data_IF_434897567543
#
_entry.id   IF_434897567543
#
_cell.length_a   1.000
_cell.length_b   1.000
_cell.length_c   1.000
_cell.angle_alpha   90.00
_cell.angle_beta   90.00
_cell.angle_gamma   90.00
#
_symmetry.space_group_name_H-M   'P 1'
#
loop_
_entity.id
_entity.type
_entity.pdbx_description
1 polymer ?
#
# COMPACT_ATOMS: atom_id res chain seq x y z
N UNK A 1 23.35 77.62 -46.28
CA UNK A 1 21.85 77.59 -46.74
C UNK A 1 21.24 76.54 -45.78
N UNK A 2 20.35 76.84 -44.77
CA UNK A 2 19.07 77.47 -44.72
C UNK A 2 18.52 76.10 -44.77
N UNK A 3 17.45 75.71 -43.75
CA UNK A 3 16.34 75.14 -43.28
C UNK A 3 15.56 74.83 -44.32
N UNK A 4 15.26 73.15 -43.76
CA UNK A 4 13.10 72.78 -43.75
C UNK A 4 13.41 71.78 -43.27
N UNK A 5 13.19 71.09 -41.75
CA UNK A 5 12.13 70.37 -41.40
C UNK A 5 11.06 69.55 -41.68
N UNK A 6 11.06 68.66 -41.18
CA UNK A 6 10.68 67.78 -40.54
C UNK A 6 9.06 67.45 -40.83
N UNK A 7 8.53 66.27 -40.99
CA UNK A 7 7.60 65.18 -40.77
C UNK A 7 8.13 63.66 -39.93
N UNK A 8 7.68 64.14 -39.22
CA UNK A 8 7.82 62.84 -37.65
C UNK A 8 6.14 61.88 -38.49
N UNK A 9 6.30 61.05 -38.42
CA UNK A 9 5.73 59.87 -38.60
C UNK A 9 5.87 59.09 -37.57
N UNK A 10 5.48 59.03 -36.05
CA UNK A 10 4.81 58.26 -35.18
C UNK A 10 4.11 57.62 -35.46
N UNK A 11 4.53 56.39 -35.98
CA UNK A 11 3.83 54.68 -35.91
C UNK A 11 4.23 53.75 -34.96
N UNK A 12 3.76 53.62 -34.04
CA UNK A 12 3.29 53.12 -32.45
C UNK A 12 3.86 51.87 -32.84
N UNK A 13 4.75 51.64 -31.25
CA UNK A 13 4.87 50.10 -31.25
C UNK A 13 4.15 48.93 -30.81
N UNK A 14 3.25 49.32 -31.33
CA UNK A 14 1.99 48.11 -31.48
C UNK A 14 1.81 47.27 -32.42
N UNK A 15 2.60 47.93 -33.83
CA UNK A 15 2.40 47.45 -35.10
C UNK A 15 3.45 46.29 -35.02
N UNK A 16 5.13 46.41 -33.90
CA UNK A 16 5.54 45.71 -34.46
C UNK A 16 5.51 44.45 -33.21
N UNK A 17 4.56 44.64 -32.35
CA UNK A 17 4.23 43.75 -31.40
C UNK A 17 3.24 42.53 -32.43
N UNK A 18 2.28 43.19 -32.98
CA UNK A 18 1.11 42.49 -34.02
C UNK A 18 1.98 41.44 -34.64
N UNK A 19 3.22 41.94 -35.73
CA UNK A 19 4.06 41.34 -36.57
C UNK A 19 5.00 40.18 -35.39
N UNK A 20 6.03 40.64 -34.45
CA UNK A 20 5.95 39.18 -34.03
C UNK A 20 4.82 37.91 -32.98
N UNK A 21 3.53 38.80 -33.09
CA UNK A 21 2.78 37.59 -32.46
C UNK A 21 2.11 36.66 -34.10
N UNK A 22 2.20 37.32 -35.28
CA UNK A 22 1.77 36.82 -36.53
C UNK A 22 2.85 35.58 -36.83
N UNK A 23 4.65 36.02 -36.79
CA UNK A 23 5.41 35.21 -36.49
C UNK A 23 5.31 34.18 -36.07
N UNK A 24 5.05 34.29 -34.97
CA UNK A 24 5.16 33.16 -33.54
C UNK A 24 4.23 32.16 -33.86
N UNK A 25 2.58 32.43 -34.56
CA UNK A 25 1.64 31.65 -35.14
C UNK A 25 2.00 30.27 -36.41
N UNK A 26 3.09 30.05 -36.60
CA UNK A 26 3.39 28.77 -37.56
C UNK A 26 4.40 28.11 -37.22
N UNK A 27 4.55 28.09 -36.02
CA UNK A 27 5.76 26.89 -35.20
C UNK A 27 4.41 25.70 -34.98
N UNK A 28 4.54 25.02 -36.03
CA UNK A 28 3.37 23.38 -35.61
C UNK A 28 4.53 22.88 -34.18
N UNK A 29 3.48 22.83 -33.51
CA UNK A 29 3.89 22.38 -32.42
C UNK A 29 3.33 21.04 -32.37
N UNK A 30 4.69 20.18 -33.07
CA UNK A 30 5.00 18.70 -32.73
C UNK A 30 4.90 18.98 -31.26
N UNK A 31 4.25 17.92 -30.28
CA UNK A 31 4.20 17.64 -29.07
C UNK A 31 4.76 16.62 -29.43
N UNK A 32 5.60 16.42 -28.04
CA UNK A 32 6.63 15.45 -28.11
C UNK A 32 5.44 14.28 -27.59
N UNK A 33 4.84 13.49 -28.14
CA UNK A 33 4.33 12.11 -27.51
C UNK A 33 5.27 11.49 -26.86
N UNK A 34 6.41 12.25 -25.85
CA UNK A 34 6.70 11.38 -24.80
C UNK A 34 5.56 10.84 -23.93
N UNK A 35 4.69 9.83 -24.68
CA UNK A 35 4.30 8.87 -23.50
C UNK A 35 5.17 8.60 -23.01
N UNK A 36 5.26 8.85 -21.59
CA UNK A 36 5.68 8.25 -20.48
C UNK A 36 5.04 7.12 -20.12
N UNK A 37 5.67 6.24 -20.51
CA UNK A 37 5.64 4.80 -20.29
C UNK A 37 5.95 4.32 -18.79
N UNK A 38 4.94 5.39 -18.10
CA UNK A 38 5.09 4.50 -16.64
C UNK A 38 4.45 2.99 -17.45
N UNK A 39 5.32 1.90 -16.81
CA UNK A 39 4.76 0.80 -16.80
C UNK A 39 3.93 0.81 -16.01
N UNK A 40 2.44 0.20 -16.31
CA UNK A 40 1.47 -0.16 -15.07
C UNK A 40 2.27 -0.78 -14.42
N UNK A 41 2.06 -0.57 -13.18
CA UNK A 41 2.48 -1.20 -12.37
C UNK A 41 2.44 -2.56 -12.07
N UNK A 42 3.28 -3.65 -12.21
CA UNK A 42 3.27 -5.11 -12.36
C UNK A 42 3.35 -4.98 -11.50
N UNK A 43 2.55 -5.05 -10.48
CA UNK A 43 2.63 -6.15 -9.55
C UNK A 43 2.04 -7.11 -9.60
N UNK A 44 3.19 -8.07 -9.86
CA UNK A 44 2.66 -9.37 -9.89
C UNK A 44 1.86 -9.69 -9.24
N UNK A 45 1.06 -10.16 -9.38
CA UNK A 45 -0.24 -10.83 -8.53
C UNK A 45 0.64 -11.87 -7.37
N UNK A 46 0.52 -11.01 -6.39
CA UNK A 46 1.44 -11.04 -5.10
C UNK A 46 1.06 -12.87 -5.15
N UNK A 47 1.42 -13.22 -5.49
CA UNK A 47 1.43 -14.82 -5.30
C UNK A 47 1.84 -15.26 -3.78
N UNK A 48 -0.08 -14.82 -3.23
CA UNK A 48 0.44 -15.75 -2.14
C UNK A 48 1.47 -16.84 -1.44
N UNK A 49 2.25 -16.23 -0.90
CA UNK A 49 3.36 -17.59 -0.79
C UNK A 49 3.14 -18.11 0.06
N UNK A 50 2.38 -19.55 -0.34
CA UNK A 50 2.66 -20.53 0.33
C UNK A 50 3.40 -21.10 0.88
N UNK A 51 4.63 -19.99 0.79
CA UNK A 51 6.14 -20.76 1.48
C UNK A 51 5.92 -20.46 2.86
N UNK A 52 5.20 -22.25 3.50
CA UNK A 52 5.23 -22.53 4.75
C UNK A 52 4.80 -21.36 5.79
N UNK A 53 3.78 -20.89 5.48
CA UNK A 53 2.76 -20.83 7.10
C UNK A 53 4.05 -20.80 8.24
N UNK A 54 4.25 -20.32 9.25
CA UNK A 54 5.22 -20.62 10.58
C UNK A 54 4.35 -21.52 11.50
N UNK A 55 3.53 -21.78 11.21
CA UNK A 55 2.55 -22.84 11.77
C UNK A 55 3.01 -23.91 11.31
N UNK A 56 3.90 -24.25 10.79
CA UNK A 56 4.50 -25.69 10.60
C UNK A 56 5.02 -26.77 11.92
N UNK A 57 4.52 -27.48 11.85
CA UNK A 57 3.66 -28.81 12.45
C UNK A 57 4.69 -29.06 13.95
N UNK A 58 5.38 -27.70 14.32
CA UNK A 58 5.96 -28.33 16.12
C UNK A 58 4.83 -28.33 17.05
N UNK A 59 4.49 -29.43 17.43
CA UNK A 59 3.73 -29.80 18.51
C UNK A 59 4.62 -30.33 19.45
N UNK A 60 6.00 -30.35 19.38
CA UNK A 60 6.54 -30.67 20.80
C UNK A 60 6.49 -29.76 21.59
N UNK A 61 6.13 -30.51 23.44
CA UNK A 61 6.48 -29.43 24.14
C UNK A 61 5.41 -28.47 24.85
N UNK A 62 4.17 -28.13 24.31
CA UNK A 62 3.14 -27.14 24.70
C UNK A 62 2.34 -27.84 25.62
N UNK A 63 2.04 -26.44 27.25
CA UNK A 63 1.24 -27.46 27.83
C UNK A 63 0.14 -27.36 27.33
N UNK A 64 -1.53 -28.05 27.65
CA UNK A 64 -2.66 -27.86 27.34
C UNK A 64 -3.27 -26.48 27.74
N UNK A 65 -2.80 -25.52 28.75
CA UNK A 65 -3.10 -24.20 29.01
C UNK A 65 -2.69 -23.77 27.61
N UNK A 66 -1.18 -23.43 27.42
CA UNK A 66 -0.60 -23.13 26.58
C UNK A 66 -1.74 -23.49 24.91
N UNK A 67 -1.81 -24.11 24.37
CA UNK A 67 -2.80 -24.79 23.27
C UNK A 67 -3.58 -24.17 23.82
N UNK A 68 -4.69 -24.21 24.63
CA UNK A 68 -5.67 -23.33 25.08
C UNK A 68 -6.07 -21.58 24.51
N UNK A 69 -5.10 -21.23 25.20
CA UNK A 69 -4.26 -19.25 24.85
C UNK A 69 -4.32 -19.36 23.50
N UNK A 70 -3.85 -20.26 22.87
CA UNK A 70 -3.24 -20.01 21.48
C UNK A 70 -4.53 -20.36 20.70
N UNK A 71 -5.30 -21.35 20.94
CA UNK A 71 -6.29 -21.41 20.05
C UNK A 71 -6.91 -20.29 20.17
N UNK A 72 -7.71 -19.78 20.75
CA UNK A 72 -8.60 -18.43 21.68
C UNK A 72 -7.66 -17.31 20.47
N UNK A 73 -6.39 -16.72 20.59
CA UNK A 73 -6.09 -16.00 19.75
C UNK A 73 -5.78 -16.30 18.36
N UNK A 74 -5.75 -17.37 17.66
CA UNK A 74 -6.18 -17.43 16.22
C UNK A 74 -7.55 -17.52 16.07
N UNK A 75 -8.53 -17.41 16.36
CA UNK A 75 -9.74 -17.60 16.40
C UNK A 75 -10.18 -15.64 16.33
N UNK A 76 -9.22 -14.90 16.92
CA UNK A 76 -9.18 -13.47 16.06
C UNK A 76 -9.28 -12.99 14.75
N UNK A 77 -8.09 -13.79 14.52
CA UNK A 77 -8.11 -13.63 12.61
C UNK A 77 -9.47 -14.16 12.17
N UNK A 78 -9.91 -15.23 12.71
CA UNK A 78 -11.39 -15.26 12.24
C UNK A 78 -11.01 -17.05 11.20
N UNK A 79 -11.83 -16.79 10.11
CA UNK A 79 -11.42 -17.75 8.89
C UNK A 79 -9.98 -17.43 8.26
N UNK A 80 -8.63 -18.46 8.23
CA UNK A 80 -7.97 -17.92 7.10
C UNK A 80 -8.18 -18.07 5.98
N UNK A 81 -7.29 -17.52 5.14
CA UNK A 81 -7.52 -17.06 3.57
C UNK A 81 -7.54 -18.76 2.49
N UNK A 82 -6.97 -19.54 3.27
CA UNK A 82 -6.73 -20.90 3.04
C UNK A 82 -7.93 -21.80 2.50
N UNK A 83 -8.37 -21.87 3.83
CA UNK A 83 -9.91 -22.00 4.44
C UNK A 83 -10.87 -21.47 3.50
N UNK A 84 -10.81 -20.02 3.37
CA UNK A 84 -11.79 -19.01 2.76
C UNK A 84 -11.74 -19.78 1.15
N UNK A 85 -10.55 -20.04 0.79
CA UNK A 85 -10.50 -20.30 -0.80
C UNK A 85 -10.69 -21.63 -0.73
N UNK A 86 -10.21 -22.66 0.03
CA UNK A 86 -11.03 -24.12 -0.46
C UNK A 86 -12.48 -23.86 -0.48
N UNK A 87 -13.20 -23.40 0.76
CA UNK A 87 -14.65 -23.25 0.85
C UNK A 87 -14.96 -22.78 -0.11
N UNK A 88 -14.90 -21.44 -0.55
CA UNK A 88 -15.49 -20.68 -1.77
C UNK A 88 -15.32 -22.01 -3.06
N UNK A 89 -14.34 -22.16 -3.63
CA UNK A 89 -13.47 -23.23 -4.68
C UNK A 89 -14.89 -24.66 -4.16
N UNK A 90 -15.06 -24.97 -3.57
CA UNK A 90 -15.49 -26.37 -3.64
C UNK A 90 -16.92 -25.76 -3.68
N UNK A 91 -17.58 -24.57 -3.10
CA UNK A 91 -19.01 -23.82 -3.43
C UNK A 91 -19.07 -23.54 -5.34
N UNK A 92 -17.91 -23.34 -5.95
CA UNK A 92 -18.17 -22.51 -6.93
C UNK A 92 -18.15 -23.68 -8.11
N UNK A 93 -19.43 -23.44 -8.50
CA UNK A 93 -19.70 -24.07 -10.24
C UNK A 93 -18.16 -24.35 -11.13
N UNK A 94 -17.49 -23.35 -11.13
CA UNK A 94 -16.22 -23.57 -11.70
C UNK A 94 -14.65 -23.56 -11.18
N UNK A 95 -15.29 -24.39 -9.71
CA UNK A 95 -14.00 -24.56 -8.90
C UNK A 95 -12.80 -25.79 -9.36
N UNK A 96 -13.80 -26.69 -10.26
CA UNK A 96 -13.01 -27.90 -10.78
C UNK A 96 -11.90 -27.33 -11.99
N UNK A 97 -11.94 -25.78 -12.07
CA UNK A 97 -11.22 -25.04 -13.20
C UNK A 97 -9.71 -25.38 -13.35
N UNK A 98 -8.97 -25.91 -13.46
CA UNK A 98 -7.10 -25.82 -13.30
C UNK A 98 -6.90 -24.76 -12.96
N UNK A 99 -7.19 -23.24 -13.67
CA UNK A 99 -6.79 -21.70 -13.44
C UNK A 99 -7.57 -21.00 -12.35
N UNK A 100 -8.95 -21.77 -11.63
CA UNK A 100 -9.50 -21.25 -10.60
C UNK A 100 -8.93 -20.44 -9.58
N UNK A 101 -9.29 -18.93 -9.41
CA UNK A 101 -8.32 -18.29 -8.26
C UNK A 101 -9.39 -17.45 -7.87
N UNK A 102 -9.27 -17.39 -6.81
CA UNK A 102 -10.08 -16.86 -5.84
C UNK A 102 -9.44 -15.17 -5.39
N UNK A 103 -9.95 -13.93 -5.77
CA UNK A 103 -9.55 -12.65 -5.27
C UNK A 103 -10.55 -11.71 -4.34
N UNK A 104 -9.82 -10.96 -3.65
CA UNK A 104 -10.96 -10.51 -2.87
C UNK A 104 -10.51 -8.50 -2.88
N UNK A 105 -11.60 -7.32 -3.48
CA UNK A 105 -11.34 -6.27 -3.05
C UNK A 105 -12.08 -5.56 -1.78
N UNK A 106 -12.14 -4.40 -1.92
CA UNK A 106 -12.67 -3.26 -1.26
C UNK A 106 -13.37 -2.63 -1.86
N UNK A 107 -14.18 -2.30 -2.21
CA UNK A 107 -15.20 -1.13 -3.41
C UNK A 107 -15.09 0.21 -2.80
N UNK A 108 -14.26 1.07 -2.41
CA UNK A 108 -14.45 2.32 -1.87
C UNK A 108 -14.66 3.45 -3.22
N UNK A 109 -16.38 3.89 -3.01
CA UNK A 109 -17.00 4.92 -3.11
C UNK A 109 -17.45 6.12 -2.60
N UNK A 110 -17.12 7.24 -3.43
CA UNK A 110 -17.03 8.66 -2.70
C UNK A 110 -15.86 9.28 -2.47
N UNK A 111 -14.80 8.51 -2.53
CA UNK A 111 -13.27 9.17 -2.27
C UNK A 111 -12.58 8.80 -3.38
N UNK A 112 -11.34 10.03 -3.19
CA UNK A 112 -10.59 9.92 -4.41
C UNK A 112 -9.66 9.13 -3.89
N UNK A 113 -8.76 7.92 -4.34
CA UNK A 113 -7.88 7.17 -3.83
C UNK A 113 -6.71 7.22 -5.05
N UNK A 114 -6.17 8.47 -5.92
CA UNK A 114 -5.21 8.67 -6.51
C UNK A 114 -4.29 9.01 -5.22
N UNK A 115 -4.01 9.67 -3.86
CA UNK A 115 -2.72 9.69 -3.38
C UNK A 115 -2.76 8.06 -2.86
N UNK A 116 -3.59 7.64 -2.60
CA UNK A 116 -3.41 6.04 -2.52
C UNK A 116 -2.40 5.34 -3.14
N UNK A 117 -2.71 5.31 -4.37
CA UNK A 117 -2.37 4.90 -5.55
C UNK A 117 -0.64 5.31 -5.29
N UNK A 118 -0.28 6.60 -5.27
CA UNK A 118 0.71 7.23 -5.53
C UNK A 118 1.46 6.75 -4.37
N UNK A 119 1.24 6.71 -3.11
CA UNK A 119 2.00 5.98 -1.99
C UNK A 119 2.02 4.64 -2.41
N UNK A 120 1.39 3.40 -2.98
CA UNK A 120 1.61 1.91 -3.21
C UNK A 120 3.08 2.42 -4.21
N UNK A 121 2.53 3.02 -5.03
CA UNK A 121 4.07 3.54 -6.21
C UNK A 121 5.45 3.39 -5.64
N UNK A 122 5.65 4.57 -4.39
CA UNK A 122 6.38 4.91 -3.72
C UNK A 122 6.68 3.87 -2.23
N UNK A 123 5.40 2.96 -2.68
CA UNK A 123 6.36 2.01 -1.64
C UNK A 123 7.06 0.61 -2.08
N UNK A 124 6.48 0.69 -3.60
CA UNK A 124 7.37 -0.58 -4.69
C UNK A 124 8.56 0.44 -4.81
N UNK A 125 9.27 1.27 -4.77
CA UNK A 125 10.48 1.98 -5.16
C UNK A 125 10.98 1.53 -3.72
N UNK A 126 10.39 1.92 -2.40
CA UNK A 126 11.06 1.79 -1.28
C UNK A 126 11.76 0.36 -1.05
N UNK A 127 10.96 -0.05 -1.28
CA UNK A 127 11.26 -2.04 -1.52
C UNK A 127 11.88 -2.35 -2.12
N UNK A 128 12.28 -1.62 -3.26
CA UNK A 128 13.45 -1.95 -4.68
C UNK A 128 14.59 -1.35 -3.87
N UNK A 129 14.60 -0.10 -3.20
CA UNK A 129 15.58 0.92 -2.72
C UNK A 129 16.54 -0.65 -1.49
N UNK A 130 15.55 -1.11 -0.85
CA UNK A 130 15.78 -2.03 0.51
C UNK A 130 16.72 -3.20 -0.11
N UNK A 131 16.09 -3.64 -1.33
CA UNK A 131 16.39 -4.85 -1.52
C UNK A 131 18.05 -4.73 -2.29
N UNK A 132 17.80 -3.77 -3.10
CA UNK A 132 19.47 -3.32 -3.91
C UNK A 132 20.11 -2.60 -2.67
N UNK A 133 19.75 -2.58 -1.43
CA UNK A 133 20.65 -1.97 -0.81
C UNK A 133 21.12 -3.22 1.07
N UNK A 134 20.73 -4.57 0.30
CA UNK A 134 21.14 -5.47 1.07
C UNK A 134 19.86 -5.63 2.40
N UNK A 135 19.20 -4.28 2.30
CA UNK A 135 18.69 -4.64 3.86
C UNK A 135 17.43 -5.58 4.11
N UNK A 136 17.41 -6.11 5.14
CA UNK A 136 16.48 -7.26 5.82
C UNK A 136 14.79 -6.46 6.22
N UNK A 137 14.54 -5.57 5.09
CA UNK A 137 13.48 -4.43 5.41
C UNK A 137 11.96 -5.25 4.71
N UNK A 138 11.14 -5.11 5.39
CA UNK A 138 10.04 -5.94 4.71
C UNK A 138 9.21 -5.06 4.69
N UNK A 139 7.99 -5.11 3.80
CA UNK A 139 6.91 -4.05 3.07
C UNK A 139 5.62 -5.29 2.47
N UNK A 140 4.48 -4.68 2.45
CA UNK A 140 3.33 -5.36 1.76
C UNK A 140 2.54 -4.02 1.17
N UNK A 141 3.31 -3.50 -0.31
CA UNK A 141 2.31 -2.98 -0.93
C UNK A 141 1.27 -3.52 -1.81
N UNK A 142 -0.02 -3.21 -1.69
CA UNK A 142 -1.26 -3.98 -2.45
C UNK A 142 -1.74 -2.88 -3.67
N UNK A 143 -2.30 -3.77 -4.51
CA UNK A 143 -2.96 -3.20 -5.61
C UNK A 143 -4.05 -1.77 -5.14
N UNK A 144 -3.95 -0.80 -6.07
CA UNK A 144 -5.08 0.22 -6.08
C UNK A 144 -5.37 0.41 -7.30
N UNK A 145 -6.55 0.13 -7.75
CA UNK A 145 -7.07 0.18 -9.09
C UNK A 145 -7.64 1.78 -8.91
N UNK A 146 -7.68 2.51 -9.85
CA UNK A 146 -8.33 3.96 -9.37
C UNK A 146 -9.41 3.84 -10.54
N UNK A 147 -10.46 4.20 -10.39
CA UNK A 147 -11.75 3.40 -11.46
C UNK A 147 -12.11 5.00 -11.87
N UNK A 148 -11.87 5.74 -11.25
CA UNK A 148 -12.80 7.55 -11.37
C UNK A 148 -12.21 7.93 -10.41
N UNK A 149 -12.23 9.46 -10.27
CA UNK A 149 -12.01 10.54 -9.27
C UNK A 149 -12.72 10.53 -7.92
N UNK A 150 -13.65 9.99 -7.94
CA UNK A 150 -14.52 8.83 -6.84
C UNK A 150 -14.45 8.15 -6.21
N UNK A 151 -14.11 6.92 -6.97
CA UNK A 151 -14.24 5.23 -7.00
C UNK A 151 -12.89 4.91 -7.08
N UNK A 152 -12.27 3.70 -6.41
CA UNK A 152 -11.21 2.35 -6.54
C UNK A 152 -12.24 1.44 -5.84
N UNK A 153 -11.28 0.57 -6.55
CA UNK A 153 -11.02 -1.09 -6.05
C UNK A 153 -9.48 -1.19 -5.59
N UNK A 154 -9.83 -1.62 -4.21
CA UNK A 154 -8.46 -1.67 -3.66
C UNK A 154 -8.13 -3.35 -3.00
N UNK A 155 -7.16 -3.97 -3.40
CA UNK A 155 -6.79 -5.58 -3.27
C UNK A 155 -6.80 -5.28 -1.27
N UNK A 156 -7.46 -6.28 -1.14
CA UNK A 156 -7.97 -6.94 0.62
C UNK A 156 -6.63 -7.39 0.76
N UNK A 157 -5.66 -7.40 2.09
CA UNK A 157 -4.82 -7.97 3.21
C UNK A 157 -5.19 -9.31 3.49
N UNK A 158 -4.87 -10.38 3.15
CA UNK A 158 -5.53 -11.67 4.08
C UNK A 158 -5.25 -12.09 5.10
N UNK A 159 -5.39 -12.42 5.83
CA UNK A 159 -5.20 -13.09 7.40
C UNK A 159 -4.35 -11.96 8.16
N UNK A 160 -4.78 -10.38 7.78
CA UNK A 160 -4.51 -9.11 8.63
C UNK A 160 -5.26 -8.96 9.18
N UNK A 161 -5.53 -7.92 10.53
CA UNK A 161 -6.21 -7.01 11.51
C UNK A 161 -5.69 -6.26 11.65
N UNK A 162 -6.28 -5.20 12.27
CA UNK A 162 -6.61 -3.68 12.54
C UNK A 162 -6.17 -4.11 13.79
N UNK A 163 -4.80 -3.38 14.02
CA UNK A 163 -4.50 -3.15 16.19
C UNK A 163 -6.12 -3.21 16.65
N UNK A 164 -6.45 -2.15 16.59
CA UNK A 164 -8.43 -1.98 16.75
C UNK A 164 -8.77 -2.86 16.69
N UNK A 165 -9.24 -3.95 16.01
CA UNK A 165 -9.55 -4.95 15.64
C UNK A 165 -8.94 -6.07 17.02
N UNK A 166 -7.92 -6.22 16.17
CA UNK A 166 -7.34 -7.22 17.23
C UNK A 166 -7.56 -6.87 19.00
N UNK A 167 -7.67 -5.93 19.05
CA UNK A 167 -7.62 -5.42 20.93
C UNK A 167 -9.31 -5.61 21.10
N UNK A 168 -10.11 -5.05 20.33
CA UNK A 168 -11.25 -4.99 20.40
C UNK A 168 -12.02 -6.40 20.31
N UNK A 169 -11.33 -7.58 19.69
CA UNK A 169 -11.82 -9.36 19.52
C UNK A 169 -10.90 -9.98 20.97
N UNK A 170 -10.39 -9.16 21.72
CA UNK A 170 -9.30 -9.98 22.52
C UNK A 170 -9.88 -9.28 24.05
N UNK A 171 -9.21 -10.31 25.12
CA UNK A 171 -10.00 -10.04 26.21
C UNK A 171 -9.18 -8.22 26.71
N UNK A 172 -10.40 -7.64 27.38
CA UNK A 172 -9.94 -6.01 27.92
C UNK A 172 -8.52 -6.22 28.85
N UNK A 173 -8.02 -4.85 28.10
CA UNK A 173 -6.19 -5.19 28.51
C UNK A 173 -5.34 -5.93 28.42
N UNK A 174 -5.72 -7.08 27.05
CA UNK A 174 -4.43 -7.98 26.55
C UNK A 174 -3.85 -6.51 25.52
N UNK A 175 -2.35 -6.46 26.10
CA UNK A 175 -1.63 -5.52 25.20
C UNK A 175 -1.21 -6.53 23.71
N UNK A 176 0.11 -5.90 22.94
CA UNK A 176 0.02 -6.22 21.57
C UNK A 176 0.43 -7.44 22.12
N UNK A 177 1.74 -7.37 22.91
CA UNK A 177 2.79 -8.33 23.63
C UNK A 177 2.12 -9.57 24.01
N UNK A 178 1.02 -9.52 24.63
CA UNK A 178 0.45 -10.63 25.20
C UNK A 178 -0.04 -11.75 24.23
N UNK A 179 -0.55 -10.99 23.10
CA UNK A 179 -1.37 -11.44 22.04
C UNK A 179 -0.28 -11.94 20.95
N UNK A 180 0.75 -11.32 20.90
CA UNK A 180 2.11 -12.39 20.51
C UNK A 180 2.79 -13.59 20.79
N UNK A 181 2.51 -13.56 22.29
CA UNK A 181 2.94 -14.86 23.43
C UNK A 181 1.82 -15.56 23.30
N UNK A 182 0.40 -15.22 23.22
CA UNK A 182 -0.67 -16.05 23.31
C UNK A 182 -0.63 -16.96 21.72
N UNK A 183 0.24 -16.18 20.86
CA UNK A 183 0.08 -16.86 18.94
C UNK A 183 0.88 -17.60 19.28
N UNK A 184 2.53 -17.39 19.52
CA UNK A 184 3.60 -18.04 19.10
C UNK A 184 4.20 -18.87 20.19
N UNK A 185 3.84 -18.49 21.61
CA UNK A 185 4.45 -18.73 22.63
C UNK A 185 5.67 -18.26 22.60
N UNK A 186 6.19 -17.40 24.14
CA UNK A 186 7.37 -17.27 23.48
C UNK A 186 8.19 -17.31 24.23
N UNK A 187 9.76 -17.77 23.40
CA UNK A 187 10.90 -18.09 23.15
C UNK A 187 10.95 -19.41 22.50
N UNK A 188 9.72 -19.80 21.74
CA UNK A 188 9.73 -20.78 20.43
C UNK A 188 10.32 -20.07 19.57
N UNK A 189 10.97 -21.07 18.18
CA UNK A 189 11.60 -20.11 16.87
C UNK A 189 10.35 -19.50 16.39
N UNK A 190 9.08 -19.94 16.39
CA UNK A 190 7.80 -19.19 15.73
C UNK A 190 7.98 -18.08 16.27
N UNK A 191 7.88 -17.51 17.83
CA UNK A 191 7.56 -16.36 18.33
C UNK A 191 8.70 -15.41 18.03
N UNK A 192 10.43 -15.81 17.88
CA UNK A 192 11.44 -15.08 17.10
C UNK A 192 11.52 -14.90 16.29
N UNK A 193 11.11 -15.41 15.17
CA UNK A 193 10.69 -15.68 13.76
C UNK A 193 9.55 -14.50 13.63
N UNK A 194 8.82 -14.49 14.53
CA UNK A 194 7.21 -13.74 14.68
C UNK A 194 7.70 -12.14 14.83
N UNK A 195 8.83 -11.58 15.85
CA UNK A 195 9.02 -10.86 16.28
C UNK A 195 10.05 -10.16 15.45
N UNK A 196 10.93 -10.67 14.74
CA UNK A 196 11.86 -10.66 13.45
C UNK A 196 10.88 -9.85 12.64
N UNK A 197 9.88 -10.05 12.11
CA UNK A 197 8.58 -9.80 11.28
C UNK A 197 8.19 -8.66 11.59
N UNK A 198 8.11 -8.53 12.76
CA UNK A 198 7.25 -7.07 13.59
C UNK A 198 8.15 -6.35 13.79
N UNK A 199 9.57 -6.78 13.64
CA UNK A 199 10.64 -5.14 14.13
C UNK A 199 11.16 -4.86 12.10
N UNK A 200 11.60 -5.72 11.30
CA UNK A 200 11.39 -5.89 10.35
C UNK A 200 10.54 -4.71 9.65
N UNK A 201 9.46 -4.92 9.34
CA UNK A 201 8.29 -4.56 8.64
C UNK A 201 8.24 -3.07 9.55
N UNK A 202 7.91 -2.90 10.96
CA UNK A 202 8.41 -1.68 11.94
C UNK A 202 9.10 -0.39 11.78
N UNK A 203 10.19 -1.25 11.29
CA UNK A 203 11.18 -0.11 10.80
C UNK A 203 11.49 0.26 9.25
N UNK A 204 10.80 -0.32 8.44
CA UNK A 204 10.65 0.10 6.69
C UNK A 204 9.30 0.89 7.09
N UNK A 205 7.96 0.69 7.14
CA UNK A 205 6.75 1.42 7.48
C UNK A 205 7.53 2.84 8.26
N UNK A 206 8.16 2.77 9.88
CA UNK A 206 8.58 3.88 10.27
C UNK A 206 9.32 4.57 9.09
N UNK A 207 10.51 4.09 8.41
CA UNK A 207 10.83 5.06 7.94
C UNK A 207 10.54 5.68 6.67
N UNK A 208 9.45 5.20 6.01
CA UNK A 208 8.53 5.32 4.74
C UNK A 208 7.87 6.46 5.73
N UNK A 209 7.03 6.30 6.49
CA UNK A 209 6.01 7.23 7.27
C UNK A 209 6.74 8.59 7.76
N UNK A 210 8.23 8.54 8.12
CA UNK A 210 8.80 9.75 8.14
C UNK A 210 9.15 10.42 6.98
N UNK A 211 9.82 9.71 6.16
CA UNK A 211 10.77 10.92 4.35
C UNK A 211 8.85 10.88 3.85
N UNK A 212 8.24 10.15 3.97
CA UNK A 212 6.57 10.83 3.23
C UNK A 212 5.66 11.26 4.21
N UNK A 213 5.79 11.52 5.61
CA UNK A 213 5.24 12.72 6.12
C UNK A 213 3.88 12.11 6.17
N UNK A 214 3.50 10.54 6.14
CA UNK A 214 2.33 9.83 6.08
C UNK A 214 2.25 10.80 7.65
N UNK A 215 0.10 10.92 7.81
CA UNK A 215 -0.23 11.15 8.74
C UNK A 215 -1.37 10.33 9.02
N UNK A 216 -2.29 10.25 10.12
CA UNK A 216 -3.24 9.62 10.59
C UNK A 216 -2.62 8.54 10.67
N UNK A 217 -2.02 8.11 11.25
CA UNK A 217 -1.16 6.63 12.12
C UNK A 217 -1.99 6.51 13.46
N UNK A 218 -3.08 5.84 13.26
CA UNK A 218 -3.53 4.96 14.50
C UNK A 218 -4.02 3.37 14.62
N UNK A 219 -3.83 3.08 15.54
CA UNK A 219 -4.53 1.28 15.54
C UNK A 219 -5.04 0.90 14.62
N UNK A 220 -6.15 1.72 13.48
CA UNK A 220 -7.29 1.22 12.66
C UNK A 220 -6.75 1.28 11.49
N UNK A 221 -5.32 2.12 11.04
CA UNK A 221 -4.95 2.50 9.94
C UNK A 221 -3.27 1.18 9.80
N UNK A 222 -3.35 0.51 11.45
CA UNK A 222 -1.99 -0.73 11.78
C UNK A 222 -2.41 -1.76 11.27
N UNK A 223 -2.38 -2.84 10.55
CA UNK A 223 -2.73 -3.92 10.32
C UNK A 223 -1.37 -5.04 10.69
N UNK A 224 -1.76 -5.60 11.48
CA UNK A 224 -0.58 -7.21 12.28
C UNK A 224 -1.21 -8.36 10.93
N UNK A 225 -0.80 -8.87 10.68
CA UNK A 225 -0.91 -10.74 10.07
C UNK A 225 -0.51 -11.58 10.68
N UNK A 226 -0.98 -12.84 10.38
CA UNK A 226 -0.82 -13.49 11.58
C UNK A 226 0.66 -14.68 11.19
N UNK A 227 1.57 -13.83 10.59
CA UNK A 227 2.92 -13.98 10.45
C UNK A 227 4.11 -13.04 11.41
N UNK A 228 3.24 -12.22 12.03
CA UNK A 228 3.78 -11.26 13.06
C UNK A 228 4.28 -9.66 12.38
N UNK A 229 4.08 -9.35 11.21
CA UNK A 229 4.08 -8.27 10.70
C UNK A 229 3.47 -6.91 10.30
N UNK A 230 4.10 -5.75 10.65
CA UNK A 230 2.87 -4.77 10.98
C UNK A 230 2.75 -4.07 9.18
N UNK A 231 1.80 -3.89 8.83
CA UNK A 231 1.49 -3.33 7.63
C UNK A 231 0.64 -1.72 7.99
N UNK A 232 1.38 -0.71 7.05
CA UNK A 232 0.37 -0.05 6.93
C UNK A 232 -0.86 0.25 6.04
N UNK A 233 -2.04 0.92 5.79
CA UNK A 233 -2.76 1.14 5.23
C UNK A 233 -3.44 2.80 5.43
N UNK A 234 -4.40 3.21 4.20
CA UNK A 234 -4.91 4.32 4.21
C UNK A 234 -4.48 5.45 4.79
N UNK A 235 -3.07 5.53 3.57
CA UNK A 235 -2.28 6.56 2.50
C UNK A 235 -2.92 7.92 2.22
N UNK A 236 -4.05 8.14 2.79
CA UNK A 236 -5.25 9.56 2.10
C UNK A 236 -4.32 10.63 2.34
N UNK A 237 -3.78 10.58 3.30
CA UNK A 237 -2.79 12.39 3.94
C UNK A 237 -1.42 11.72 4.06
N UNK A 238 -0.87 12.09 2.99
CA UNK A 238 0.80 12.23 3.21
C UNK A 238 1.17 13.52 2.50
N UNK A 239 2.30 13.91 2.50
CA UNK A 239 3.47 15.31 2.15
C UNK A 239 2.84 16.56 2.79
N UNK A 240 2.17 17.73 2.02
CA UNK A 240 2.21 18.22 1.99
C UNK A 240 0.39 18.25 3.03
N UNK A 241 -0.31 17.57 2.23
CA UNK A 241 -1.79 17.64 2.72
C UNK A 241 -2.26 16.75 4.00
N UNK A 242 -2.48 18.02 4.74
CA UNK A 242 -3.33 17.61 6.10
C UNK A 242 -4.58 16.96 6.58
N UNK A 243 -4.89 16.45 7.32
CA UNK A 243 -6.56 16.10 7.36
C UNK A 243 -6.81 17.65 8.30
N UNK A 244 -7.45 18.54 7.54
CA UNK A 244 -7.72 19.84 8.28
C UNK A 244 -7.15 21.18 7.67
#
# INVERSE_FOLDING_TARGET
GVEKAEKVTRTSSVDALAEMMHAQGARKLASPKATLDIPAPVVAPTMYSSKGSIFGSTTGNMSEAQRRTRDRARVVFGERWSERVARVREASPFGSHPRWRLHTGIVKSGDDCRQELLAIQLLLVFEQVFRESGLPLWMRPFQVLVVSSHAAIIETIPNALSIHAIKARSPPGTSLRDHFVALYVEGSVEFRAAQRNYVESLAAYSIVSYLLQIKDRHNGNLLLDDEGHLIHIDFGFMLSNSPG
#
